data_IF_082528323401
#
_entry.id   IF_082528323401
#
_cell.length_a   1.000
_cell.length_b   1.000
_cell.length_c   1.000
_cell.angle_alpha   90.00
_cell.angle_beta   90.00
_cell.angle_gamma   90.00
#
_symmetry.space_group_name_H-M   'P 1'
#
loop_
_entity.id
_entity.type
_entity.pdbx_description
1 polymer ?
#
# COMPACT_ATOMS: atom_id res chain seq x y z
N UNK A 1 -7.50 14.58 3.09
CA UNK A 1 -6.17 14.02 3.46
C UNK A 1 -5.46 15.04 4.80
N UNK A 2 -5.02 14.41 5.81
CA UNK A 2 -4.61 15.29 7.06
C UNK A 2 -3.20 15.73 6.15
N UNK A 3 -3.51 17.21 6.35
CA UNK A 3 -2.01 18.16 6.08
C UNK A 3 -1.02 17.83 6.69
N UNK A 4 0.35 17.28 6.28
CA UNK A 4 1.46 16.89 6.91
C UNK A 4 1.62 15.60 7.31
N UNK A 5 0.49 14.45 7.12
CA UNK A 5 0.46 13.27 7.80
C UNK A 5 0.78 12.38 7.28
N UNK A 6 0.83 12.63 5.60
CA UNK A 6 1.37 11.65 4.13
C UNK A 6 2.31 12.24 3.86
N UNK A 7 3.03 11.48 2.85
CA UNK A 7 3.92 11.56 2.16
C UNK A 7 4.03 10.91 1.05
N UNK A 8 4.35 11.46 -0.08
CA UNK A 8 4.94 10.96 -1.41
C UNK A 8 5.67 10.14 -1.88
N UNK A 9 6.08 9.06 -1.92
CA UNK A 9 7.18 8.35 -2.37
C UNK A 9 7.56 8.10 -3.68
N UNK A 10 8.46 8.11 -4.38
CA UNK A 10 9.16 7.84 -5.88
C UNK A 10 10.01 6.50 -5.67
N UNK A 11 9.60 5.17 -6.41
CA UNK A 11 9.98 4.13 -5.79
C UNK A 11 10.92 3.95 -7.08
N UNK A 12 12.23 2.92 -7.52
CA UNK A 12 13.11 2.84 -8.35
C UNK A 12 12.32 2.16 -9.18
N UNK A 13 11.56 1.34 -9.52
CA UNK A 13 10.53 0.73 -9.96
C UNK A 13 9.54 1.50 -10.96
N UNK A 14 9.22 2.53 -10.87
CA UNK A 14 8.38 4.03 -11.56
C UNK A 14 7.13 3.70 -10.90
N UNK A 15 7.15 2.91 -9.62
CA UNK A 15 5.70 3.33 -8.96
C UNK A 15 5.89 4.43 -7.75
N UNK A 16 4.76 4.76 -7.61
CA UNK A 16 4.67 6.35 -6.29
C UNK A 16 3.68 5.80 -5.33
N UNK A 17 3.79 5.59 -4.33
CA UNK A 17 3.47 5.24 -2.91
C UNK A 17 3.18 6.20 -1.55
N UNK A 18 2.09 6.42 -1.68
CA UNK A 18 1.18 7.38 -0.46
C UNK A 18 1.74 6.72 0.80
N UNK A 19 2.45 7.40 2.10
CA UNK A 19 2.62 6.85 3.09
C UNK A 19 2.09 7.72 4.51
N UNK A 20 1.74 7.29 5.17
CA UNK A 20 1.39 7.25 6.64
C UNK A 20 2.40 7.90 7.79
N UNK A 21 2.86 9.04 8.11
CA UNK A 21 3.92 8.76 9.25
C UNK A 21 3.52 8.44 10.08
N UNK A 22 2.46 8.39 10.44
CA UNK A 22 1.91 8.31 11.92
C UNK A 22 1.63 7.13 12.19
N UNK A 23 0.57 6.20 10.92
CA UNK A 23 0.69 5.03 11.25
C UNK A 23 1.66 4.24 10.21
N UNK A 24 2.93 4.43 10.52
CA UNK A 24 3.92 3.95 9.65
C UNK A 24 3.68 3.33 8.45
N UNK A 25 2.72 3.10 7.51
CA UNK A 25 2.05 2.49 6.55
C UNK A 25 1.73 2.86 5.38
N UNK A 26 2.24 2.14 4.58
CA UNK A 26 2.33 2.29 2.99
C UNK A 26 0.21 2.01 2.74
N UNK A 27 -0.01 3.55 2.23
CA UNK A 27 -1.62 3.08 1.77
C UNK A 27 -2.18 2.31 0.38
N UNK A 28 -2.16 1.32 1.03
CA UNK A 28 -1.69 0.28 -0.54
C UNK A 28 -3.34 0.46 -1.37
N UNK A 29 -4.37 1.56 -0.69
CA UNK A 29 -5.81 1.55 -1.68
C UNK A 29 -5.15 2.87 -2.70
N UNK A 30 -4.14 3.27 -2.76
CA UNK A 30 -3.84 4.11 -4.35
C UNK A 30 -2.85 3.56 -4.79
N UNK A 31 -3.05 3.08 -5.90
CA UNK A 31 -1.26 2.61 -7.02
C UNK A 31 -1.86 3.61 -8.00
N UNK A 32 -0.35 4.77 -8.08
CA UNK A 32 -0.13 5.16 -8.96
C UNK A 32 0.98 4.81 -9.54
N UNK A 33 1.19 4.94 -10.97
CA UNK A 33 2.56 4.48 -11.66
C UNK A 33 3.21 5.49 -12.29
N UNK A 34 4.45 5.79 -12.51
CA UNK A 34 4.73 6.57 -13.03
C UNK A 34 5.33 5.84 -14.60
N UNK A 35 6.11 4.93 -14.82
CA UNK A 35 6.38 4.23 -15.66
C UNK A 35 6.60 2.79 -15.60
N UNK A 36 7.23 1.84 -16.72
CA UNK A 36 6.54 0.55 -16.01
C UNK A 36 8.36 0.48 -16.06
N UNK A 37 9.14 1.31 -16.96
CA UNK A 37 10.54 0.69 -17.59
C UNK A 37 11.50 1.89 -16.31
N UNK A 38 10.93 3.41 -16.47
CA UNK A 38 11.75 4.36 -16.18
C UNK A 38 11.28 4.94 -14.25
N UNK A 39 12.39 4.85 -13.67
CA UNK A 39 12.06 4.89 -12.46
C UNK A 39 11.68 6.56 -11.99
N UNK A 40 11.11 7.06 -11.29
CA UNK A 40 10.53 8.38 -10.54
C UNK A 40 12.29 9.00 -9.97
N UNK A 41 12.06 10.09 -10.90
CA UNK A 41 13.61 10.72 -10.51
C UNK A 41 13.22 11.84 -9.42
N UNK A 42 11.90 12.68 -9.66
CA UNK A 42 11.53 13.92 -8.71
C UNK A 42 10.39 13.28 -8.77
N UNK A 43 9.94 14.58 -7.71
CA UNK A 43 8.28 14.50 -7.18
C UNK A 43 8.49 16.21 -6.68
N UNK A 44 7.28 16.72 -7.25
CA UNK A 44 7.30 18.38 -6.64
C UNK A 44 5.36 18.65 -6.67
N UNK A 45 5.18 19.24 -6.03
CA UNK A 45 3.53 19.95 -6.04
C UNK A 45 3.32 21.10 -7.13
N UNK A 46 2.66 21.50 -7.98
CA UNK A 46 2.03 22.79 -8.43
C UNK A 46 2.22 23.71 -7.53
N UNK A 47 1.58 24.66 -7.84
CA UNK A 47 0.65 26.32 -7.39
C UNK A 47 -0.93 25.76 -6.71
N UNK A 48 -1.66 24.73 -7.72
CA UNK A 48 -2.97 23.91 -7.48
C UNK A 48 -2.53 23.15 -6.49
N UNK A 49 -1.59 22.58 -6.14
CA UNK A 49 -1.59 21.15 -5.04
C UNK A 49 -1.78 20.17 -5.59
N UNK A 50 -1.56 19.56 -7.09
CA UNK A 50 -1.39 18.86 -7.87
C UNK A 50 -0.09 18.04 -7.40
N UNK A 51 -0.27 16.60 -7.65
CA UNK A 51 0.99 15.85 -7.79
C UNK A 51 1.70 16.21 -8.87
N UNK A 52 3.08 16.13 -9.19
CA UNK A 52 3.65 16.35 -10.33
C UNK A 52 4.63 14.89 -10.27
N UNK A 53 5.20 14.16 -10.76
CA UNK A 53 6.31 13.40 -10.79
C UNK A 53 6.90 13.51 -12.63
N UNK A 54 8.48 13.09 -12.10
CA UNK A 54 9.23 13.09 -13.28
C UNK A 54 10.16 11.87 -13.34
N UNK A 55 10.52 11.64 -14.08
CA UNK A 55 10.91 10.24 -14.43
C UNK A 55 11.54 10.15 -16.40
N UNK A 56 12.74 10.10 -16.55
CA UNK A 56 13.63 9.87 -17.94
C UNK A 56 13.02 11.02 -18.89
N UNK A 57 11.88 10.26 -19.80
CA UNK A 57 11.63 11.74 -20.91
C UNK A 57 9.90 11.93 -20.64
N UNK A 58 9.41 11.30 -18.95
CA UNK A 58 8.02 12.00 -19.28
C UNK A 58 7.98 12.93 -17.85
N UNK A 59 6.68 13.92 -17.73
CA UNK A 59 6.40 14.76 -16.79
C UNK A 59 4.96 14.26 -16.93
N UNK A 60 4.09 13.55 -15.36
CA UNK A 60 3.35 13.73 -15.18
C UNK A 60 2.60 14.66 -14.19
N UNK A 61 1.22 14.80 -14.27
CA UNK A 61 0.07 16.05 -13.51
C UNK A 61 -0.50 14.90 -13.30
N UNK A 62 -1.05 15.09 -11.44
CA UNK A 62 -2.00 14.18 -10.82
C UNK A 62 -3.17 15.09 -10.23
N UNK A 63 -4.46 14.56 -10.99
CA UNK A 63 -5.23 15.44 -10.20
C UNK A 63 -6.49 14.39 -9.60
N UNK A 64 -7.27 14.92 -8.49
CA UNK A 64 -8.59 13.92 -8.04
C UNK A 64 -9.54 13.78 -9.66
N UNK A 65 -10.38 12.65 -9.65
CA UNK A 65 -11.16 12.64 -10.90
C UNK A 65 -12.16 13.44 -10.80
N UNK A 66 -12.82 14.01 -9.49
CA UNK A 66 -13.66 15.28 -9.07
C UNK A 66 -13.18 16.43 -9.16
N UNK A 67 -12.34 16.64 -10.03
CA UNK A 67 -11.82 17.53 -10.06
C UNK A 67 -11.91 18.22 -11.50
N UNK A 68 -11.96 16.82 -12.32
CA UNK A 68 -11.52 17.02 -14.10
C UNK A 68 -12.87 16.77 -14.55
N UNK A 69 -13.87 16.59 -13.34
CA UNK A 69 -15.51 16.35 -13.85
C UNK A 69 -16.27 17.78 -14.06
N UNK A 70 -15.49 18.47 -13.34
CA UNK A 70 -16.60 19.88 -13.15
C UNK A 70 -16.03 21.25 -14.33
N UNK A 71 -14.99 20.90 -15.39
CA UNK A 71 -14.70 21.72 -16.17
C UNK A 71 -15.22 21.05 -17.41
N UNK A 72 -16.12 20.00 -17.74
CA UNK A 72 -16.68 19.37 -18.74
C UNK A 72 -17.77 19.75 -19.03
N UNK A 73 -18.24 21.36 -18.60
CA UNK A 73 -19.37 22.05 -18.99
C UNK A 73 -19.71 22.27 -20.17
N UNK A 74 -19.29 21.87 -21.58
CA UNK A 74 -19.76 22.38 -22.92
C UNK A 74 -20.31 21.18 -23.79
N UNK A 75 -21.41 20.77 -23.77
CA UNK A 75 -22.16 20.71 -25.06
C UNK A 75 -22.10 19.31 -25.65
N UNK A 76 -22.50 18.20 -25.38
CA UNK A 76 -22.89 17.58 -26.86
C UNK A 76 -24.17 17.15 -26.39
N UNK A 77 -25.63 17.55 -27.20
CA UNK A 77 -26.95 17.98 -27.70
C UNK A 77 -26.73 16.78 -28.84
N UNK A 78 -27.08 15.69 -28.68
CA UNK A 78 -27.17 15.00 -30.00
C UNK A 78 -27.79 13.22 -29.62
N UNK A 79 -29.47 13.15 -29.61
CA UNK A 79 -30.09 12.13 -29.96
C UNK A 79 -29.58 10.49 -30.60
N UNK A 80 -29.87 9.63 -29.90
CA UNK A 80 -29.67 8.29 -30.19
C UNK A 80 -30.34 7.26 -29.37
N UNK A 81 -31.43 7.51 -29.50
CA UNK A 81 -32.58 5.93 -29.40
C UNK A 81 -31.83 5.18 -30.19
N UNK A 82 -31.21 3.51 -29.26
CA UNK A 82 -31.82 2.93 -29.97
C UNK A 82 -32.27 1.69 -28.82
N UNK A 83 -33.44 1.38 -29.19
CA UNK A 83 -34.07 0.32 -28.50
C UNK A 83 -33.99 -1.13 -29.32
N UNK A 84 -33.18 -1.78 -28.46
CA UNK A 84 -32.91 -3.26 -29.32
C UNK A 84 -33.47 -4.44 -28.13
N UNK A 85 -34.72 -4.93 -28.23
CA UNK A 85 -34.78 -6.15 -27.00
C UNK A 85 -34.57 -7.47 -27.52
N UNK A 86 -34.56 -8.59 -26.85
CA UNK A 86 -35.15 -9.48 -26.39
C UNK A 86 -33.53 -10.57 -26.52
N UNK A 87 -33.55 -11.86 -25.78
CA UNK A 87 -32.80 -12.72 -25.84
C UNK A 87 -32.64 -13.61 -24.86
N UNK A 88 -33.94 -13.97 -23.80
CA UNK A 88 -34.14 -15.14 -22.83
C UNK A 88 -32.96 -16.27 -23.27
N UNK A 89 -32.37 -16.86 -22.55
CA UNK A 89 -32.18 -18.62 -22.50
C UNK A 89 -31.71 -18.96 -20.83
N UNK A 90 -32.69 -19.71 -20.53
CA UNK A 90 -32.78 -20.73 -19.29
C UNK A 90 -31.74 -21.60 -19.16
N UNK A 91 -31.06 -21.97 -17.76
CA UNK A 91 -31.08 -23.29 -17.45
C UNK A 91 -29.71 -23.53 -17.07
N UNK A 92 -28.81 -23.38 -16.01
CA UNK A 92 -28.80 -25.18 -15.29
C UNK A 92 -28.41 -25.00 -13.47
N UNK A 93 -29.01 -25.19 -12.90
CA UNK A 93 -28.62 -25.96 -11.85
C UNK A 93 -27.48 -26.79 -11.73
N UNK A 94 -26.42 -26.87 -10.84
CA UNK A 94 -25.42 -27.66 -10.32
C UNK A 94 -25.22 -27.27 -8.93
N UNK A 95 -25.52 -27.77 -8.10
CA UNK A 95 -25.78 -28.43 -6.35
C UNK A 95 -23.96 -28.91 -6.65
N UNK A 96 -23.15 -28.78 -5.57
CA UNK A 96 -22.53 -29.87 -5.16
C UNK A 96 -21.82 -29.19 -3.44
N UNK A 97 -21.99 -29.96 -2.54
CA UNK A 97 -21.73 -30.44 -1.38
C UNK A 97 -20.32 -30.05 -0.88
N UNK A 98 -20.07 -29.29 0.45
CA UNK A 98 -19.26 -29.85 1.25
C UNK A 98 -17.99 -30.59 0.87
N UNK A 99 -16.72 -31.19 1.67
CA UNK A 99 -16.08 -30.92 3.20
C UNK A 99 -15.09 -30.76 3.21
N UNK A 100 -14.26 -30.62 4.31
CA UNK A 100 -12.61 -31.08 4.71
C UNK A 100 -12.16 -30.33 5.15
N UNK A 101 -12.03 -30.02 6.73
CA UNK A 101 -11.29 -30.35 7.63
C UNK A 101 -9.58 -30.03 7.74
N UNK A 102 -9.31 -30.52 8.78
CA UNK A 102 -7.91 -30.77 9.82
C UNK A 102 -7.09 -30.09 9.17
N UNK A 103 -5.58 -29.91 10.36
CA UNK A 103 -5.35 -30.65 11.94
C UNK A 103 -4.54 -29.40 12.43
N UNK A 104 -4.36 -29.10 13.98
CA UNK A 104 -3.44 -28.36 14.45
C UNK A 104 -1.69 -29.20 14.42
N UNK A 105 -0.93 -28.38 15.06
CA UNK A 105 0.23 -28.75 15.39
C UNK A 105 1.00 -28.14 16.34
N UNK A 106 0.47 -29.02 17.80
CA UNK A 106 1.21 -27.74 18.94
C UNK A 106 3.01 -28.47 19.34
N UNK A 107 3.78 -27.80 18.78
CA UNK A 107 4.91 -27.80 19.17
C UNK A 107 5.37 -27.13 20.68
N UNK A 108 5.57 -27.76 21.60
CA UNK A 108 6.06 -27.84 22.71
C UNK A 108 7.37 -27.79 23.23
N UNK A 109 8.31 -26.92 23.84
CA UNK A 109 10.16 -27.61 23.77
C UNK A 109 10.17 -26.99 25.28
N UNK A 110 11.14 -28.15 25.98
CA UNK A 110 11.26 -28.25 27.30
C UNK A 110 11.96 -27.62 27.94
N UNK A 111 11.98 -27.11 29.30
CA UNK A 111 12.48 -26.83 30.48
C UNK A 111 13.83 -27.34 30.83
N UNK A 112 15.02 -27.12 30.94
CA UNK A 112 16.23 -27.51 31.89
C UNK A 112 16.51 -26.89 32.80
N UNK A 113 17.05 -26.64 33.82
CA UNK A 113 17.36 -25.69 34.87
C UNK A 113 18.54 -26.08 35.24
N UNK A 114 19.78 -25.89 34.67
CA UNK A 114 21.32 -26.18 35.62
C UNK A 114 22.46 -24.86 35.46
N UNK A 115 22.44 -23.89 36.01
CA UNK A 115 24.14 -23.66 36.15
C UNK A 115 24.09 -22.35 35.44
N UNK A 116 23.85 -21.18 35.91
CA UNK A 116 24.99 -20.35 35.73
C UNK A 116 25.30 -19.26 34.63
N UNK A 117 25.05 -19.34 33.22
CA UNK A 117 25.31 -18.48 32.39
C UNK A 117 24.89 -18.96 31.19
N UNK A 118 23.84 -19.50 30.71
CA UNK A 118 22.70 -19.29 29.27
C UNK A 118 21.48 -18.72 29.52
N UNK A 119 21.08 -18.20 31.06
CA UNK A 119 20.07 -17.49 31.45
C UNK A 119 20.32 -15.81 30.96
N UNK A 120 21.35 -15.55 31.11
CA UNK A 120 22.06 -14.37 31.47
C UNK A 120 22.49 -14.11 29.93
N UNK A 121 22.51 -14.45 29.00
CA UNK A 121 23.02 -14.60 27.24
C UNK A 121 21.76 -14.25 26.20
N UNK A 122 20.86 -15.48 26.90
CA UNK A 122 19.73 -15.36 26.50
C UNK A 122 18.55 -13.94 26.78
N UNK A 123 18.73 -13.36 28.05
CA UNK A 123 18.24 -12.43 28.68
C UNK A 123 18.34 -11.17 27.83
N UNK A 124 19.76 -11.33 27.37
CA UNK A 124 20.86 -10.33 26.86
C UNK A 124 20.31 -9.94 25.25
N UNK A 125 20.00 -11.14 24.57
CA UNK A 125 19.75 -11.32 23.19
C UNK A 125 17.97 -11.06 23.03
N UNK A 126 17.10 -11.48 24.01
CA UNK A 126 15.77 -10.90 23.71
C UNK A 126 15.65 -9.38 24.04
N UNK A 127 16.19 -8.70 24.98
CA UNK A 127 16.16 -7.24 25.54
C UNK A 127 16.60 -6.57 24.03
N UNK A 128 17.85 -7.07 23.38
CA UNK A 128 18.35 -6.17 22.18
C UNK A 128 16.96 -6.37 20.84
N UNK A 129 16.70 -7.64 21.25
CA UNK A 129 15.62 -7.78 19.84
C UNK A 129 14.04 -7.06 20.19
N UNK A 130 13.98 -6.95 21.24
CA UNK A 130 12.72 -6.25 21.27
C UNK A 130 12.59 -4.40 20.77
N UNK A 131 14.02 -4.03 20.85
CA UNK A 131 14.60 -2.72 20.58
C UNK A 131 14.80 -2.80 19.29
N UNK A 132 15.29 -3.95 18.83
CA UNK A 132 14.89 -3.53 16.79
C UNK A 132 13.53 -4.01 16.57
N UNK A 133 12.30 -4.01 17.45
CA UNK A 133 10.89 -5.08 16.80
C UNK A 133 10.23 -3.54 17.14
N UNK A 134 10.42 -2.79 17.65
CA UNK A 134 9.65 -1.71 17.52
C UNK A 134 11.04 -0.66 16.92
N UNK A 135 10.52 -1.27 15.25
CA UNK A 135 9.84 0.01 14.18
C UNK A 135 9.43 1.48 14.73
N UNK A 136 10.63 1.59 15.81
CA UNK A 136 10.37 2.83 16.28
C UNK A 136 11.81 3.92 15.90
N UNK A 137 11.10 4.53 14.50
CA UNK A 137 10.88 6.18 15.30
C UNK A 137 9.54 5.48 16.37
N UNK A 138 9.53 6.94 17.09
CA UNK A 138 8.85 8.38 16.72
C UNK A 138 10.05 8.95 16.01
N UNK A 139 11.34 9.00 16.39
CA UNK A 139 12.72 8.94 15.61
C UNK A 139 13.68 8.18 15.10
N UNK A 140 13.35 6.91 15.95
CA UNK A 140 14.65 5.89 16.04
C UNK A 140 15.91 6.19 16.37
N UNK A 141 17.48 5.93 15.86
CA UNK A 141 18.32 6.33 16.68
C UNK A 141 18.91 7.83 15.78
N UNK A 142 18.62 8.12 14.31
CA UNK A 142 18.61 9.50 13.87
C UNK A 142 17.46 9.86 12.70
N UNK A 143 16.56 9.29 12.81
CA UNK A 143 15.29 10.44 12.28
C UNK A 143 14.88 9.30 11.23
N UNK A 144 15.44 7.70 10.88
CA UNK A 144 15.20 6.77 10.25
C UNK A 144 13.69 6.13 10.67
N UNK A 145 12.91 6.27 9.36
CA UNK A 145 11.61 5.82 9.45
C UNK A 145 11.19 4.42 8.44
N UNK A 146 10.61 3.34 9.82
CA UNK A 146 10.34 2.16 8.54
C UNK A 146 8.89 2.51 8.01
N UNK A 147 8.77 2.11 6.91
CA UNK A 147 7.34 2.21 6.68
C UNK A 147 7.30 0.60 6.26
N UNK A 148 5.93 0.08 6.90
CA UNK A 148 5.14 -1.62 6.73
C UNK A 148 4.74 -1.20 5.01
N UNK A 149 4.78 -1.96 4.02
CA UNK A 149 4.54 -2.12 2.68
C UNK A 149 5.17 -1.29 1.96
N UNK A 150 6.60 -1.08 2.33
CA UNK A 150 7.61 0.04 1.31
C UNK A 150 9.01 -0.89 1.57
N UNK A 151 8.78 -1.86 0.60
CA UNK A 151 9.85 -2.83 0.33
C UNK A 151 9.97 -2.81 -0.90
#
# INVERSE_FOLDING_TARGET
MGLGKKVVCGVGDGSLRIVDLVRREVDCSVNLRHDDMESVVSLAFDSQNRLISAGGRTVKVWEELSELQRDDGGCDDGDGDDDSDDGNDEGQMSKRAAESDSEGSDKGNSSDSGGGGVADMKRRAKRRKEIQTSKLGPMGAHGIMGFQGLD
#
